data_IF_400143120313
#
_entry.id   IF_400143120313
#
_cell.length_a   1.000
_cell.length_b   1.000
_cell.length_c   1.000
_cell.angle_alpha   90.00
_cell.angle_beta   90.00
_cell.angle_gamma   90.00
#
_symmetry.space_group_name_H-M   'P 1'
#
loop_
_entity.id
_entity.type
_entity.pdbx_description
1 polymer ?
#
# COMPACT_ATOMS: atom_id res chain seq x y z
N UNK A 1 31.87 43.21 3.08
CA UNK A 1 31.84 42.05 2.48
C UNK A 1 30.81 41.26 3.25
N UNK A 2 29.74 40.98 2.33
CA UNK A 2 28.95 40.11 2.62
C UNK A 2 28.47 38.37 2.68
N UNK A 3 28.42 37.93 3.80
CA UNK A 3 28.67 36.84 4.30
C UNK A 3 27.62 35.55 3.41
N UNK A 4 27.96 35.29 2.10
CA UNK A 4 26.52 34.59 1.88
C UNK A 4 26.36 33.33 2.85
N UNK A 5 25.14 33.20 2.93
CA UNK A 5 24.36 31.90 3.73
C UNK A 5 24.55 30.61 2.39
N UNK A 6 25.09 29.96 2.72
CA UNK A 6 25.31 29.13 1.37
C UNK A 6 24.33 28.09 1.76
N UNK A 7 23.16 27.90 2.71
CA UNK A 7 22.12 27.27 2.85
C UNK A 7 20.85 28.05 1.79
N UNK A 8 20.89 28.06 0.47
CA UNK A 8 19.49 28.66 -0.19
C UNK A 8 18.34 27.61 -0.09
N UNK A 9 17.80 27.16 0.94
CA UNK A 9 16.55 26.84 1.37
C UNK A 9 16.00 28.41 2.15
N UNK A 10 15.79 28.68 0.45
CA UNK A 10 14.79 29.85 1.05
C UNK A 10 13.68 29.51 1.63
N UNK A 11 13.40 30.14 2.61
CA UNK A 11 11.84 30.08 3.30
C UNK A 11 10.85 30.59 2.56
N UNK A 12 10.28 29.67 1.10
CA UNK A 12 9.41 29.59 1.15
C UNK A 12 8.43 28.35 2.18
N UNK A 13 7.97 29.42 2.71
CA UNK A 13 6.86 28.79 3.65
C UNK A 13 6.18 27.58 3.27
N UNK A 14 6.37 25.84 3.41
CA UNK A 14 5.96 25.45 2.49
C UNK A 14 4.57 25.46 2.72
N UNK A 15 3.77 25.70 1.89
CA UNK A 15 2.02 25.55 1.74
C UNK A 15 1.76 24.31 1.83
N UNK A 16 1.11 24.02 2.98
CA UNK A 16 0.85 23.43 3.95
C UNK A 16 -0.93 22.89 3.11
N UNK A 17 -0.92 22.32 1.86
CA UNK A 17 -2.00 21.76 1.08
C UNK A 17 -2.50 20.73 1.86
N UNK A 18 -4.22 20.70 2.19
CA UNK A 18 -4.55 20.02 3.11
C UNK A 18 -4.83 18.51 2.25
N UNK A 19 -5.05 18.46 0.83
CA UNK A 19 -5.04 17.89 -0.33
C UNK A 19 -3.68 17.89 -1.71
N UNK A 20 -3.08 17.21 -0.83
CA UNK A 20 -2.08 17.16 -2.37
C UNK A 20 -2.20 16.69 -3.59
N UNK A 21 -1.41 17.15 -4.54
CA UNK A 21 -2.06 16.55 -5.77
C UNK A 21 -1.12 15.00 -5.72
N UNK A 22 -1.97 14.03 -5.97
CA UNK A 22 -1.48 12.71 -6.40
C UNK A 22 -2.49 11.99 -5.18
N UNK A 23 -2.90 12.82 -3.83
CA UNK A 23 -3.51 11.92 -2.62
C UNK A 23 -4.38 10.85 -3.11
N UNK A 24 -5.29 11.21 -3.81
CA UNK A 24 -6.51 10.57 -4.22
C UNK A 24 -5.51 8.90 -5.39
N UNK A 25 -4.40 9.35 -5.77
CA UNK A 25 -3.83 7.79 -6.30
C UNK A 25 -3.96 6.85 -5.06
N UNK A 26 -2.92 7.50 -4.29
CA UNK A 26 -2.44 6.75 -2.78
C UNK A 26 -3.55 6.18 -2.29
N UNK A 27 -4.52 7.29 -2.26
CA UNK A 27 -5.96 6.40 -1.58
C UNK A 27 -6.62 5.33 -2.09
N UNK A 28 -6.76 5.48 -3.21
CA UNK A 28 -7.11 4.28 -4.48
C UNK A 28 -5.91 3.13 -4.58
N UNK A 29 -4.90 3.32 -4.10
CA UNK A 29 -4.29 2.44 -4.86
C UNK A 29 -4.67 1.41 -3.55
N UNK A 30 -4.18 2.38 -1.83
CA UNK A 30 -4.42 1.44 -0.95
C UNK A 30 -6.04 0.15 -0.62
N UNK A 31 -6.94 1.20 -0.92
CA UNK A 31 -8.44 1.11 -1.25
C UNK A 31 -8.34 -0.46 -2.11
N UNK A 32 -7.74 -0.64 -3.04
CA UNK A 32 -7.88 -1.70 -4.09
C UNK A 32 -6.62 -2.36 -4.12
N UNK A 33 -5.60 -2.59 -3.08
CA UNK A 33 -4.66 -3.21 -1.95
C UNK A 33 -5.61 -3.85 -1.53
N UNK A 34 -6.42 -3.44 -0.11
CA UNK A 34 -7.13 -3.60 0.43
C UNK A 34 -8.35 -4.92 -0.13
N UNK A 35 -8.62 -5.07 -0.80
CA UNK A 35 -9.94 -5.11 -1.50
C UNK A 35 -9.30 -6.82 -1.93
N UNK A 36 -8.16 -6.72 -2.60
CA UNK A 36 -7.30 -7.68 -3.17
C UNK A 36 -6.88 -8.36 -2.12
N UNK A 37 -6.63 -7.94 -0.71
CA UNK A 37 -5.81 -8.71 0.36
C UNK A 37 -6.88 -9.60 0.71
N UNK A 38 -8.04 -8.59 0.84
CA UNK A 38 -9.46 -9.73 1.28
C UNK A 38 -9.84 -10.45 1.01
N UNK A 39 -9.94 -10.22 -0.78
CA UNK A 39 -9.82 -11.73 -1.55
C UNK A 39 -8.98 -13.00 -1.55
N UNK A 40 -7.53 -12.04 -1.32
CA UNK A 40 -6.40 -13.59 -0.76
C UNK A 40 -6.77 -14.28 0.72
N UNK A 41 -7.22 -13.55 1.39
CA UNK A 41 -7.84 -14.45 2.98
C UNK A 41 -8.80 -15.23 2.90
N UNK A 42 -9.95 -14.43 1.75
CA UNK A 42 -11.07 -15.76 1.75
C UNK A 42 -10.22 -16.93 0.91
N UNK A 43 -9.52 -16.65 0.17
CA UNK A 43 -8.79 -17.89 -1.01
C UNK A 43 -7.98 -18.81 0.22
N UNK A 44 -7.14 -18.09 0.78
CA UNK A 44 -6.51 -18.65 1.85
C UNK A 44 -7.63 -19.59 2.69
N UNK A 45 -8.65 -19.08 3.73
CA UNK A 45 -9.86 -19.63 4.31
C UNK A 45 -10.34 -21.06 3.15
N UNK A 46 -10.48 -20.75 2.26
CA UNK A 46 -11.11 -21.65 1.57
C UNK A 46 -10.25 -22.50 1.42
N UNK A 47 -9.46 -22.44 0.80
CA UNK A 47 -8.48 -23.83 1.04
C UNK A 47 -8.13 -24.55 1.92
N UNK A 48 -7.60 -23.41 3.30
CA UNK A 48 -7.09 -24.26 4.41
C UNK A 48 -8.36 -25.19 5.31
N UNK A 49 -9.47 -24.51 4.38
CA UNK A 49 -10.80 -25.48 4.89
C UNK A 49 -10.93 -26.87 4.88
N UNK A 50 -10.09 -27.33 3.80
CA UNK A 50 -10.76 -28.80 3.16
C UNK A 50 -9.51 -29.46 4.02
N UNK A 51 -8.56 -28.99 4.83
CA UNK A 51 -7.50 -29.98 5.58
C UNK A 51 -8.00 -29.61 7.43
N UNK A 52 -8.49 -28.72 7.69
CA UNK A 52 -8.57 -27.97 9.38
C UNK A 52 -10.24 -27.82 9.52
N UNK A 53 -10.03 -27.85 10.72
CA UNK A 53 -11.37 -27.42 11.14
C UNK A 53 -11.69 -26.03 11.24
N UNK A 54 -13.38 -25.80 10.93
CA UNK A 54 -13.54 -24.45 10.65
C UNK A 54 -13.14 -23.67 11.78
N UNK A 55 -12.81 -24.07 13.23
CA UNK A 55 -12.20 -23.16 14.34
C UNK A 55 -11.01 -22.63 13.93
N UNK A 56 -10.08 -23.77 13.73
CA UNK A 56 -8.85 -23.57 13.71
C UNK A 56 -8.61 -22.15 12.26
N UNK A 57 -9.42 -22.45 10.96
CA UNK A 57 -9.82 -21.83 9.81
C UNK A 57 -10.26 -20.41 10.00
N UNK A 58 -10.72 -20.22 11.00
CA UNK A 58 -11.45 -19.01 11.39
C UNK A 58 -10.04 -18.13 12.05
N UNK A 59 -9.66 -18.87 13.86
CA UNK A 59 -8.73 -18.30 14.20
C UNK A 59 -7.34 -18.00 13.46
N UNK A 60 -7.18 -18.78 12.50
CA UNK A 60 -5.84 -18.84 11.52
C UNK A 60 -6.06 -17.22 10.85
N UNK A 61 -7.27 -17.31 9.82
CA UNK A 61 -7.84 -16.33 9.24
C UNK A 61 -7.78 -14.92 10.00
N UNK A 62 -8.45 -14.58 11.28
CA UNK A 62 -8.02 -13.50 11.94
C UNK A 62 -6.91 -12.93 11.88
N UNK A 63 -5.86 -14.04 12.26
CA UNK A 63 -4.91 -13.73 12.85
C UNK A 63 -4.05 -13.07 11.28
N UNK A 64 -4.45 -13.57 10.28
CA UNK A 64 -3.86 -13.00 9.01
C UNK A 64 -4.38 -11.61 8.30
N UNK A 65 -5.77 -11.64 8.98
CA UNK A 65 -6.43 -10.68 8.87
C UNK A 65 -5.76 -9.14 9.49
N UNK A 66 -5.52 -9.18 10.62
CA UNK A 66 -4.75 -8.80 11.56
C UNK A 66 -3.73 -8.31 10.82
N UNK A 67 -2.59 -9.19 10.25
CA UNK A 67 -1.67 -8.97 9.95
C UNK A 67 -1.49 -7.89 8.30
N UNK A 68 -2.47 -8.69 7.41
CA UNK A 68 -2.98 -7.61 6.41
C UNK A 68 -3.21 -6.33 6.81
N UNK A 69 -3.98 -6.01 7.68
CA UNK A 69 -4.35 -4.69 8.12
C UNK A 69 -2.93 -4.23 8.75
N UNK A 70 -2.34 -4.66 9.58
CA UNK A 70 -1.03 -4.13 10.13
C UNK A 70 0.21 -3.61 9.08
N UNK A 71 0.00 -4.63 7.77
CA UNK A 71 1.17 -4.74 7.03
C UNK A 71 0.64 -3.74 5.15
N UNK A 72 -0.71 -3.40 5.36
CA UNK A 72 -1.12 -2.18 4.89
C UNK A 72 -1.00 -0.97 5.70
N UNK A 73 -1.45 -0.69 6.50
CA UNK A 73 -1.42 0.32 7.35
C UNK A 73 -0.19 1.14 7.35
N UNK A 74 0.75 0.10 8.16
CA UNK A 74 1.88 0.58 8.69
C UNK A 74 2.76 1.51 7.85
N UNK A 75 2.91 0.61 6.41
CA UNK A 75 4.05 1.31 5.45
C UNK A 75 2.76 2.44 4.78
N UNK A 76 1.64 2.54 4.76
CA UNK A 76 0.77 3.76 4.21
C UNK A 76 1.37 4.73 5.24
N UNK A 77 1.24 4.38 6.87
CA UNK A 77 1.31 5.38 7.44
C UNK A 77 2.78 5.93 7.63
N UNK A 78 3.78 5.39 7.45
CA UNK A 78 5.18 5.60 7.64
C UNK A 78 5.69 5.97 5.69
N UNK A 79 5.18 5.79 5.03
CA UNK A 79 5.14 6.35 3.51
C UNK A 79 5.04 8.25 3.74
N UNK A 80 3.80 8.24 4.24
CA UNK A 80 3.56 10.09 4.76
C UNK A 80 4.71 10.26 5.85
N UNK A 81 5.37 9.69 6.44
CA UNK A 81 6.25 10.15 7.16
C UNK A 81 7.71 10.03 6.52
N UNK A 82 7.29 10.74 4.97
CA UNK A 82 8.26 10.85 4.38
C UNK A 82 9.41 9.87 4.19
N UNK A 83 9.23 8.72 4.13
CA UNK A 83 10.54 7.05 4.03
C UNK A 83 10.39 6.77 2.53
N UNK A 84 10.93 6.71 1.70
CA UNK A 84 11.01 6.39 0.10
C UNK A 84 10.94 5.17 0.34
N UNK A 85 11.50 4.47 1.20
CA UNK A 85 11.79 2.81 1.28
C UNK A 85 10.44 2.06 1.20
N UNK A 86 9.73 2.98 2.11
CA UNK A 86 7.98 2.52 2.28
C UNK A 86 7.34 2.62 0.56
N UNK A 87 7.57 3.08 0.60
CA UNK A 87 6.48 3.39 -1.21
C UNK A 87 7.48 2.12 -2.14
N UNK A 88 8.86 1.95 -2.52
CA UNK A 88 9.25 0.43 -2.90
C UNK A 88 8.55 -0.81 -2.25
N UNK A 89 8.08 -0.71 -0.66
CA UNK A 89 7.88 -1.84 0.03
C UNK A 89 6.74 -1.97 -0.51
N UNK A 90 5.53 -0.91 -0.58
CA UNK A 90 4.07 -1.44 -0.91
C UNK A 90 4.47 -1.54 -2.30
N UNK A 91 5.20 -1.16 -3.22
CA UNK A 91 5.02 -1.58 -4.94
C UNK A 91 5.37 -3.52 -4.94
N UNK A 92 6.65 -3.63 -3.97
CA UNK A 92 6.69 -5.01 -4.17
C UNK A 92 5.83 -5.78 -3.41
N UNK A 93 5.18 -5.39 -2.43
CA UNK A 93 4.09 -6.29 -1.76
C UNK A 93 2.77 -6.37 -2.56
N UNK A 94 2.69 -5.61 -3.39
CA UNK A 94 1.29 -5.37 -4.05
C UNK A 94 1.99 -6.52 -5.17
N UNK A 95 2.73 -6.41 -5.96
CA UNK A 95 3.22 -7.38 -7.02
C UNK A 95 3.30 -8.98 -6.42
N UNK A 96 3.42 -9.06 -4.98
CA UNK A 96 3.60 -10.33 -4.63
C UNK A 96 2.25 -10.37 -4.54
N UNK A 97 1.21 -10.37 -3.87
CA UNK A 97 0.18 -10.46 -4.10
C UNK A 97 -0.99 -10.57 -5.53
N UNK A 98 -0.23 -9.84 -6.61
CA UNK A 98 -0.65 -10.11 -8.03
C UNK A 98 -0.11 -11.36 -8.37
N UNK A 99 1.24 -11.80 -7.60
CA UNK A 99 1.67 -13.30 -7.81
C UNK A 99 0.37 -14.61 -6.87
N UNK A 100 0.12 -14.60 -5.90
CA UNK A 100 -0.36 -15.21 -5.19
C UNK A 100 -1.89 -15.09 -6.08
N UNK A 101 -3.07 -14.23 -6.11
CA UNK A 101 -3.73 -14.14 -7.12
C UNK A 101 -3.46 -14.83 -8.35
N UNK A 102 -3.07 -14.50 -9.09
CA UNK A 102 -2.77 -15.28 -10.38
C UNK A 102 -2.32 -16.83 -10.13
N UNK A 103 -1.46 -17.31 -9.17
CA UNK A 103 -1.16 -18.74 -8.92
C UNK A 103 -2.57 -19.03 -8.63
N UNK A 104 -3.54 -18.84 -7.33
CA UNK A 104 -4.86 -19.20 -6.58
C UNK A 104 -5.60 -18.97 -7.86
N UNK A 105 -5.97 -18.02 -8.76
CA UNK A 105 -6.74 -18.40 -9.90
C UNK A 105 -6.89 -18.91 -11.13
N UNK A 106 -5.17 -19.65 -11.06
CA UNK A 106 -5.29 -20.67 -12.22
C UNK A 106 -5.54 -21.97 -11.62
N UNK A 107 -5.57 -22.21 -10.50
CA UNK A 107 -6.49 -23.90 -9.86
C UNK A 107 -7.81 -23.46 -9.70
N UNK A 108 -8.39 -22.77 -10.17
CA UNK A 108 -9.85 -22.87 -9.77
C UNK A 108 -10.89 -23.36 -11.45
N UNK A 109 -9.67 -22.48 -12.42
CA UNK A 109 -9.79 -22.43 -13.76
C UNK A 109 -9.72 -24.17 -14.25
N UNK A 110 -8.78 -25.04 -13.63
CA UNK A 110 -8.71 -26.48 -13.94
C UNK A 110 -9.26 -27.28 -13.35
N UNK A 111 -9.87 -27.04 -12.08
CA UNK A 111 -10.79 -27.34 -11.60
C UNK A 111 -12.19 -27.10 -11.89
N UNK A 112 -12.52 -26.24 -13.09
CA UNK A 112 -13.97 -25.94 -13.12
C UNK A 112 -14.85 -25.22 -12.46
N UNK A 113 -13.94 -24.49 -11.40
CA UNK A 113 -15.05 -24.01 -10.72
C UNK A 113 -15.20 -22.54 -10.55
N UNK A 114 -15.95 -22.36 -11.82
CA UNK A 114 -16.11 -20.65 -12.22
C UNK A 114 -16.29 -19.14 -11.08
N UNK A 115 -17.13 -19.81 -9.91
CA UNK A 115 -17.39 -18.74 -9.01
C UNK A 115 -15.50 -18.20 -8.13
N UNK A 116 -14.70 -19.64 -8.04
CA UNK A 116 -13.66 -19.16 -7.60
C UNK A 116 -12.72 -18.28 -8.28
N UNK A 117 -12.90 -18.82 -10.13
CA UNK A 117 -11.94 -18.20 -11.38
C UNK A 117 -12.62 -16.63 -11.28
N UNK A 118 -14.01 -15.94 -11.02
CA UNK A 118 -14.36 -15.11 -10.91
C UNK A 118 -13.89 -14.06 -10.13
N UNK A 119 -13.80 -14.53 -8.91
CA UNK A 119 -13.38 -14.12 -7.29
C UNK A 119 -12.16 -13.70 -7.31
N UNK A 120 -11.06 -14.69 -8.07
CA UNK A 120 -9.37 -14.52 -8.72
C UNK A 120 -9.62 -13.28 -9.64
N UNK A 121 -10.42 -13.15 -10.65
CA UNK A 121 -10.51 -12.31 -11.73
C UNK A 121 -10.39 -10.99 -10.51
N UNK A 122 -11.27 -10.79 -10.32
CA UNK A 122 -11.56 -9.57 -9.63
C UNK A 122 -10.77 -8.89 -8.39
N UNK A 123 -10.62 -9.62 -7.48
CA UNK A 123 -8.87 -9.44 -6.81
C UNK A 123 -7.59 -9.12 -7.73
N UNK A 124 -7.54 -9.78 -9.19
CA UNK A 124 -6.13 -9.54 -9.99
C UNK A 124 -6.39 -8.16 -10.55
N UNK A 125 -7.89 -8.10 -10.92
CA UNK A 125 -8.18 -5.99 -11.37
C UNK A 125 -7.98 -5.16 -10.75
N UNK A 126 -8.53 -5.22 -9.32
CA UNK A 126 -8.18 -4.32 -8.19
C UNK A 126 -6.65 -4.11 -8.09
N UNK A 127 -5.66 -5.53 -7.82
CA UNK A 127 -4.74 -5.03 -7.43
C UNK A 127 -3.30 -4.56 -8.53
N UNK A 128 -4.07 -4.76 -9.61
CA UNK A 128 -3.36 -4.51 -11.38
C UNK A 128 -3.83 -2.71 -11.32
N UNK A 129 -5.02 -2.52 -11.05
CA UNK A 129 -5.00 -1.40 -10.80
C UNK A 129 -4.50 -0.73 -9.67
N UNK A 130 -4.38 -0.99 -8.48
CA UNK A 130 -3.38 -0.74 -7.68
C UNK A 130 -1.97 -0.15 -7.98
N UNK A 131 -1.54 -1.33 -8.98
CA UNK A 131 -0.39 -1.38 -9.85
C UNK A 131 0.05 -0.12 -10.36
N UNK A 132 -1.07 0.10 -10.98
CA UNK A 132 -1.10 0.97 -11.63
C UNK A 132 -1.17 2.49 -11.36
N UNK A 133 -1.92 2.27 -10.71
CA UNK A 133 -2.00 4.14 -9.04
C UNK A 133 -0.60 4.07 -9.03
N UNK A 134 0.49 2.91 -8.16
CA UNK A 134 1.75 2.92 -7.61
C UNK A 134 2.47 3.77 -8.78
N UNK A 135 2.54 3.33 -9.88
CA UNK A 135 3.46 3.97 -10.74
C UNK A 135 2.96 4.87 -11.32
N UNK A 136 2.09 6.02 -11.43
CA UNK A 136 1.88 7.13 -11.79
C UNK A 136 2.85 7.97 -10.50
N UNK A 137 2.97 9.22 -12.26
CA UNK A 137 3.61 10.30 -11.58
C UNK A 137 3.42 11.35 -10.18
N UNK A 138 1.59 11.29 -9.95
CA UNK A 138 0.92 11.87 -9.18
C UNK A 138 1.08 10.99 -8.20
N UNK A 139 1.23 9.87 -7.67
CA UNK A 139 1.24 9.40 -6.77
C UNK A 139 2.83 9.83 -5.92
N UNK A 140 3.70 9.32 -7.51
CA UNK A 140 5.25 9.77 -6.73
C UNK A 140 5.61 11.48 -6.09
N UNK A 141 4.53 12.42 -6.45
CA UNK A 141 4.61 13.50 -6.34
C UNK A 141 4.10 14.05 -4.79
N UNK A 142 3.46 13.33 -5.00
CA UNK A 142 2.51 13.31 -3.29
C UNK A 142 3.28 12.41 -1.71
N UNK A 143 3.61 11.78 -2.22
CA UNK A 143 4.92 10.89 -1.87
C UNK A 143 5.85 11.42 -1.76
N UNK A 144 6.69 12.48 -2.51
CA UNK A 144 7.80 13.67 -2.35
C UNK A 144 7.52 14.50 -1.97
N UNK A 145 5.86 15.33 -1.57
CA UNK A 145 5.10 16.04 -0.95
C UNK A 145 5.51 16.28 0.57
N UNK A 146 4.92 15.05 0.96
CA UNK A 146 5.41 14.64 2.43
C UNK A 146 6.27 14.46 2.91
N UNK A 147 7.22 13.66 2.19
CA UNK A 147 8.95 13.97 1.96
C UNK A 147 9.24 15.03 2.97
N UNK A 148 8.99 16.19 1.69
CA UNK A 148 9.23 17.57 1.89
C UNK A 148 8.40 17.76 2.82
N UNK A 149 7.47 18.05 3.56
CA UNK A 149 6.49 18.54 4.83
C UNK A 149 7.78 17.80 6.05
N UNK A 150 8.09 16.64 6.43
CA UNK A 150 8.64 15.66 7.07
C UNK A 150 10.34 16.29 7.20
N UNK A 151 11.43 16.34 5.89
CA UNK A 151 12.34 17.16 6.05
C UNK A 151 12.18 18.50 6.49
N UNK A 152 11.14 19.32 5.95
CA UNK A 152 10.95 21.13 6.72
C UNK A 152 10.96 21.03 8.44
N UNK A 153 9.53 20.23 8.82
CA UNK A 153 9.68 19.94 10.37
C UNK A 153 10.86 19.16 10.60
N UNK A 154 11.76 18.22 10.72
CA UNK A 154 13.12 17.76 11.42
C UNK A 154 14.28 19.20 11.42
N UNK A 155 14.50 19.65 10.22
CA UNK A 155 15.40 21.19 10.37
C UNK A 155 14.70 22.46 11.74
N UNK A 156 13.50 22.41 11.57
CA UNK A 156 13.06 23.91 12.35
C UNK A 156 12.60 23.18 13.78
N UNK A 157 12.38 21.87 14.25
CA UNK A 157 12.40 21.18 15.28
C UNK A 157 14.03 21.15 16.25
N UNK A 158 14.40 20.91 15.26
CA UNK A 158 16.08 20.61 15.41
C UNK A 158 16.67 21.75 15.90
N UNK A 159 16.26 23.34 15.04
CA UNK A 159 16.67 24.76 15.96
C UNK A 159 15.84 24.81 17.28
N UNK A 160 14.66 24.53 18.08
CA UNK A 160 14.05 24.74 18.93
C UNK A 160 14.10 23.79 20.28
N UNK A 161 15.78 23.13 19.68
CA UNK A 161 16.57 22.44 21.22
C UNK A 161 18.00 22.96 21.44
#
# INVERSE_FOLDING_TARGET
MSTRDPDGLDDEAVEIQIFPRGMWHVIGAVVCMAISLAIVLVLIALLTSQWFSTQTVLVVGLCLFVLAVFSLVTPTFLLTRGSAKWHSFLKRFNLFVVGILLVAGAIPLIVGNSNLATTCASGLFFSLVAYWLYRTSAHAECVEYYRKIWEYRRHHVAQDR
#
